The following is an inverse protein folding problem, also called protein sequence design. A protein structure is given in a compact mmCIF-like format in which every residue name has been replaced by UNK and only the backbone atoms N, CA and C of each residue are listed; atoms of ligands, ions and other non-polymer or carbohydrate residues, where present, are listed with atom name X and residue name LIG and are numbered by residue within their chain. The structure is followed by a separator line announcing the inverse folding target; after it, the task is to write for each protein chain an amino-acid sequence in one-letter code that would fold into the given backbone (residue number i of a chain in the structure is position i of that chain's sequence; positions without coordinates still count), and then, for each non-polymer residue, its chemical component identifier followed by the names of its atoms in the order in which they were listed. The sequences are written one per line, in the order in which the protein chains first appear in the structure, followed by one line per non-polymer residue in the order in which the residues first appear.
data_IF_870747018474
#
_entry.id   IF_870747018474
#
_cell.length_a   1.000
_cell.length_b   1.000
_cell.length_c   1.000
_cell.angle_alpha   90.00
_cell.angle_beta   90.00
_cell.angle_gamma   90.00
#
_symmetry.space_group_name_H-M   'P 1'
#
loop_
_entity.id
_entity.type
_entity.pdbx_description
1 polymer ?
#
# COMPACT_ATOMS: atom_id res chain seq x y z
N UNK A 1 -0.74 -10.18 -4.11
CA UNK A 1 -1.31 -10.19 -2.78
C UNK A 1 -2.92 -9.66 -2.66
N UNK A 2 -3.58 -10.36 -1.95
CA UNK A 2 -5.09 -9.24 -2.18
C UNK A 2 -5.57 -8.81 -0.91
N UNK A 3 -6.39 -8.39 -0.61
CA UNK A 3 -7.44 -7.78 0.12
C UNK A 3 -7.64 -8.67 1.62
N UNK A 4 -8.33 -9.51 0.78
CA UNK A 4 -8.91 -11.38 1.69
C UNK A 4 -6.98 -11.15 2.62
N UNK A 5 -5.92 -11.28 1.89
CA UNK A 5 -4.41 -11.69 2.41
C UNK A 5 -4.03 -11.10 3.59
N UNK A 6 -4.55 -9.68 3.50
CA UNK A 6 -3.71 -8.90 4.31
C UNK A 6 -5.14 -8.54 5.23
N UNK A 7 -6.25 -8.54 5.54
CA UNK A 7 -7.36 -8.33 6.25
C UNK A 7 -7.09 -8.95 7.73
N UNK A 8 -7.56 -8.21 8.82
CA UNK A 8 -7.82 -8.41 10.13
C UNK A 8 -9.31 -9.18 9.97
N UNK A 9 -9.27 -9.93 10.83
CA UNK A 9 -10.79 -10.31 11.13
C UNK A 9 -11.21 -9.53 12.45
N UNK A 10 -10.26 -9.35 13.02
CA UNK A 10 -10.86 -8.82 14.51
C UNK A 10 -11.52 -7.15 13.98
N UNK A 11 -12.90 -7.47 13.85
CA UNK A 11 -13.83 -6.13 13.72
C UNK A 11 -15.07 -5.99 14.46
N UNK A 12 -15.49 -5.10 14.88
CA UNK A 12 -16.78 -4.65 15.24
C UNK A 12 -17.51 -4.60 14.89
N UNK A 13 -19.32 -4.91 14.60
CA UNK A 13 -20.40 -4.72 13.82
C UNK A 13 -21.62 -4.25 15.32
N UNK A 14 -22.47 -3.75 14.51
CA UNK A 14 -23.51 -3.22 15.28
C UNK A 14 -24.31 -3.49 14.43
N UNK A 15 -26.03 -3.78 14.79
CA UNK A 15 -26.93 -3.65 14.10
C UNK A 15 -27.61 -2.32 13.72
N UNK A 16 -28.31 -2.01 12.65
CA UNK A 16 -29.31 -0.69 12.49
C UNK A 16 -30.35 -0.37 13.30
N UNK A 17 -30.74 -1.25 14.11
CA UNK A 17 -31.62 -1.31 15.32
C UNK A 17 -31.04 -1.08 16.15
N UNK A 18 -29.78 -1.16 16.61
CA UNK A 18 -29.21 -1.03 17.84
C UNK A 18 -29.00 0.59 18.60
N UNK A 19 -29.70 0.38 19.67
CA UNK A 19 -29.64 1.42 20.50
C UNK A 19 -28.11 1.79 21.14
N UNK A 20 -27.74 3.16 21.09
CA UNK A 20 -26.71 3.59 21.79
C UNK A 20 -25.75 2.69 22.77
N UNK A 21 -26.66 2.12 23.80
CA UNK A 21 -26.29 1.73 24.40
C UNK A 21 -25.66 0.43 24.77
N UNK A 22 -26.62 -0.43 23.74
CA UNK A 22 -26.62 -1.94 22.88
C UNK A 22 -25.12 -1.78 22.29
N UNK A 23 -24.77 -0.79 21.54
CA UNK A 23 -23.74 -0.46 20.79
C UNK A 23 -22.28 -0.68 21.64
N UNK A 24 -22.07 0.04 22.60
CA UNK A 24 -21.53 0.38 23.42
C UNK A 24 -21.15 -1.05 24.69
N UNK A 25 -22.16 -1.38 24.53
CA UNK A 25 -22.08 -3.23 25.49
C UNK A 25 -20.96 -3.98 24.63
N UNK A 26 -21.82 -4.05 22.96
CA UNK A 26 -20.69 -5.11 22.00
C UNK A 26 -19.21 -4.26 21.73
N UNK A 27 -19.21 -2.74 22.21
CA UNK A 27 -17.67 -2.62 21.89
C UNK A 27 -16.94 -3.11 23.00
N UNK A 28 -17.95 -3.29 24.30
CA UNK A 28 -16.79 -3.93 25.57
C UNK A 28 -16.79 -5.27 25.43
N UNK A 29 -17.62 -5.56 25.21
CA UNK A 29 -17.22 -7.16 24.81
C UNK A 29 -16.39 -8.04 23.73
N UNK A 30 -16.43 -7.09 22.97
CA UNK A 30 -15.64 -7.65 21.22
C UNK A 30 -14.29 -6.87 21.04
N UNK A 31 -14.26 -5.93 21.61
CA UNK A 31 -12.68 -4.97 21.62
C UNK A 31 -11.90 -4.75 22.35
N UNK A 32 -11.98 -5.55 23.79
CA UNK A 32 -11.16 -5.78 24.74
C UNK A 32 -9.61 -5.11 24.69
N UNK A 33 -9.28 -5.55 23.37
CA UNK A 33 -7.73 -5.87 23.59
C UNK A 33 -7.39 -4.89 21.90
N UNK A 34 -8.33 -4.55 21.38
CA UNK A 34 -8.21 -3.21 19.94
C UNK A 34 -7.95 -2.08 19.75
N UNK A 35 -7.04 -2.17 20.16
CA UNK A 35 -5.76 -0.56 20.20
C UNK A 35 -6.53 0.40 19.29
N UNK A 36 -6.97 0.53 18.00
CA UNK A 36 -7.21 0.83 16.84
C UNK A 36 -8.13 0.50 16.54
N UNK A 37 -9.12 0.97 17.40
CA UNK A 37 -10.94 1.09 17.30
C UNK A 37 -11.55 2.35 16.89
N UNK A 38 -11.49 2.55 15.99
CA UNK A 38 -11.70 4.26 15.40
C UNK A 38 -13.37 4.37 15.15
N UNK A 39 -13.68 3.21 14.58
CA UNK A 39 -15.02 2.88 14.03
C UNK A 39 -15.76 1.30 14.18
N UNK A 40 -17.40 1.77 14.18
CA UNK A 40 -17.82 0.57 14.13
C UNK A 40 -18.59 0.50 12.81
N UNK A 41 -18.77 -0.65 12.04
CA UNK A 41 -19.61 -1.13 11.17
C UNK A 41 -20.88 -1.59 11.34
N UNK A 42 -22.08 -0.72 11.03
CA UNK A 42 -22.52 -1.04 10.73
C UNK A 42 -23.84 -1.78 9.71
N UNK A 43 -24.25 -3.21 9.65
CA UNK A 43 -24.94 -4.18 9.41
C UNK A 43 -26.24 -4.50 9.15
N UNK A 44 -27.15 -4.52 8.16
CA UNK A 44 -28.38 -5.24 8.43
C UNK A 44 -28.41 -6.61 9.11
N UNK A 45 -29.90 -6.36 8.77
CA UNK A 45 -30.15 -8.43 9.74
C UNK A 45 -29.75 -9.75 8.94
N UNK A 46 -29.02 -9.11 7.75
CA UNK A 46 -28.47 -10.14 7.06
C UNK A 46 -26.60 -10.41 7.00
N UNK A 47 -26.58 -8.96 7.37
CA UNK A 47 -24.96 -9.22 7.76
C UNK A 47 -24.39 -8.21 6.89
N UNK A 48 -24.88 -7.92 6.33
CA UNK A 48 -24.50 -6.90 4.59
C UNK A 48 -24.56 -5.26 5.83
N UNK A 49 -23.17 -4.89 4.95
CA UNK A 49 -22.46 -3.52 5.44
C UNK A 49 -23.76 -2.01 4.87
N UNK A 50 -23.92 -1.54 5.98
CA UNK A 50 -24.77 -0.58 5.59
C UNK A 50 -23.94 1.12 5.73
N UNK A 51 -23.44 1.04 6.98
CA UNK A 51 -23.02 2.26 7.35
C UNK A 51 -21.68 1.61 8.12
N UNK A 52 -21.32 2.92 8.52
CA UNK A 52 -20.14 3.00 9.54
C UNK A 52 -20.69 4.38 10.47
N UNK A 53 -19.47 4.08 11.82
CA UNK A 53 -19.83 5.19 13.03
C UNK A 53 -18.81 5.67 13.51
N UNK A 54 -18.42 6.53 13.57
CA UNK A 54 -16.89 6.44 14.63
C UNK A 54 -17.56 6.71 15.81
N UNK A 55 -16.28 5.86 16.68
CA UNK A 55 -16.42 6.24 18.16
C UNK A 55 -16.94 7.45 19.14
N UNK A 56 -16.55 9.07 18.45
CA UNK A 56 -16.83 9.91 18.41
C UNK A 56 -18.43 10.29 18.85
N UNK A 57 -18.92 9.70 17.77
CA UNK A 57 -20.33 10.02 17.33
C UNK A 57 -21.11 9.07 18.14
N UNK A 58 -20.75 8.25 18.79
CA UNK A 58 -21.49 7.05 20.02
C UNK A 58 -21.17 7.81 20.97
N UNK A 59 -20.07 8.47 21.29
CA UNK A 59 -20.06 9.24 22.70
C UNK A 59 -20.65 9.94 22.82
N UNK A 60 -20.54 11.12 21.94
CA UNK A 60 -21.81 12.56 22.29
C UNK A 60 -23.21 11.73 22.01
N UNK A 61 -23.92 10.35 21.59
CA UNK A 61 -25.28 10.25 21.39
C UNK A 61 -25.51 9.35 22.83
N UNK A 62 -24.17 9.46 23.85
CA UNK A 62 -24.77 8.33 24.85
C UNK A 62 -25.69 8.59 26.02
N UNK A 63 -26.23 9.78 26.09
CA UNK A 63 -27.25 10.31 26.61
C UNK A 63 -28.58 10.81 25.72
N UNK A 64 -28.81 9.90 24.80
CA UNK A 64 -29.89 10.28 23.65
C UNK A 64 -30.55 8.62 23.71
N UNK A 65 -31.46 8.13 24.40
CA UNK A 65 -31.94 6.78 24.46
C UNK A 65 -32.71 6.70 23.31
N UNK A 66 -32.87 7.71 22.66
CA UNK A 66 -34.17 7.21 21.56
C UNK A 66 -33.24 6.91 20.49
N UNK A 67 -32.10 6.97 20.25
CA UNK A 67 -31.34 7.37 19.28
C UNK A 67 -30.95 5.76 18.60
N UNK A 68 -31.06 5.39 17.34
CA UNK A 68 -30.41 4.06 17.24
C UNK A 68 -29.08 4.51 16.13
N UNK A 69 -28.44 3.36 15.76
CA UNK A 69 -27.21 3.43 14.83
C UNK A 69 -27.91 4.01 13.58
N UNK A 70 -28.68 3.65 13.47
CA UNK A 70 -29.34 3.89 11.81
C UNK A 70 -29.24 5.46 11.92
N UNK A 71 -29.52 6.24 12.89
CA UNK A 71 -30.08 7.64 12.78
C UNK A 71 -28.59 8.79 13.22
N UNK A 72 -27.29 7.65 13.56
CA UNK A 72 -25.98 8.77 13.03
C UNK A 72 -25.02 8.00 12.57
N UNK A 73 -25.22 6.61 11.88
CA UNK A 73 -24.38 6.15 10.74
C UNK A 73 -23.99 7.63 9.61
N UNK A 74 -22.73 6.85 9.25
CA UNK A 74 -22.51 7.29 7.60
C UNK A 74 -22.90 6.20 6.52
N UNK A 75 -23.49 6.52 5.77
CA UNK A 75 -24.32 5.88 4.53
C UNK A 75 -23.36 5.87 3.21
N UNK A 76 -21.90 6.68 3.57
CA UNK A 76 -21.11 6.45 2.23
C UNK A 76 -20.16 6.35 3.17
N UNK A 77 -20.05 4.13 3.10
CA UNK A 77 -18.71 3.91 2.96
C UNK A 77 -18.13 3.39 1.86
N UNK A 78 -16.57 3.40 1.93
CA UNK A 78 -15.78 3.40 0.96
C UNK A 78 -15.72 1.71 1.79
N UNK A 79 -15.59 0.57 0.63
CA UNK A 79 -15.56 -0.64 1.21
C UNK A 79 -14.55 -1.42 -0.37
N UNK A 80 -13.82 -2.27 0.53
CA UNK A 80 -12.87 -3.21 -1.27
C UNK A 80 -13.10 -4.40 -1.02
N UNK A 81 -13.18 -5.11 -2.25
CA UNK A 81 -14.00 -6.56 -2.08
C UNK A 81 -12.61 -7.47 -1.56
N UNK A 82 -12.47 -8.71 -1.05
CA UNK A 82 -11.68 -9.43 -1.03
C UNK A 82 -10.60 -9.54 -1.92
N UNK A 83 -10.97 -9.83 -2.95
CA UNK A 83 -10.15 -10.27 -4.58
C UNK A 83 -9.42 -8.62 -4.79
N UNK A 84 -9.28 -7.31 -4.04
CA UNK A 84 -9.27 -5.95 -4.22
C UNK A 84 -7.50 -6.27 -4.24
N UNK A 85 -6.34 -5.99 -5.03
CA UNK A 85 -5.29 -5.89 -4.98
C UNK A 85 -4.71 -4.82 -3.82
N UNK A 86 -3.56 -5.43 -3.13
CA UNK A 86 -3.07 -4.48 -1.87
C UNK A 86 -2.69 -3.09 -1.97
N UNK A 87 -1.87 -2.75 -3.19
CA UNK A 87 -2.08 -1.70 -3.82
C UNK A 87 -2.96 -0.69 -4.23
N UNK A 88 -4.21 -1.32 -4.22
CA UNK A 88 -5.75 -0.60 -5.21
C UNK A 88 -5.65 -0.55 -3.65
N UNK A 89 -5.69 -1.01 -2.74
CA UNK A 89 -6.35 -0.71 -1.29
C UNK A 89 -5.83 0.34 -0.86
N UNK A 90 -4.33 0.58 -0.59
CA UNK A 90 -3.27 1.03 -0.02
C UNK A 90 -3.52 3.05 -0.91
N UNK A 91 -4.04 2.89 -2.64
CA UNK A 91 -4.45 4.02 -3.23
C UNK A 91 -5.45 4.84 -2.79
N UNK A 92 -6.53 3.55 -2.41
CA UNK A 92 -7.65 4.06 -2.18
C UNK A 92 -7.90 4.56 -0.68
N UNK A 93 -7.41 3.90 0.75
CA UNK A 93 -7.08 4.62 1.42
C UNK A 93 -6.50 5.91 1.68
N UNK A 94 -5.09 6.18 0.74
CA UNK A 94 -4.43 7.88 0.53
C UNK A 94 -5.59 8.36 0.21
N UNK A 95 -6.37 7.99 -1.12
CA UNK A 95 -6.49 9.54 -2.07
C UNK A 95 -8.58 9.50 -0.89
N UNK A 96 -8.78 8.97 0.01
CA UNK A 96 -10.11 9.20 0.76
C UNK A 96 -9.65 9.53 1.90
N UNK A 97 -8.73 9.52 2.61
CA UNK A 97 -7.80 9.82 3.81
C UNK A 97 -8.80 9.14 5.13
N UNK A 98 -8.68 7.82 4.86
CA UNK A 98 -9.21 6.66 5.38
C UNK A 98 -8.28 5.91 6.67
N UNK A 99 -8.28 5.79 7.46
CA UNK A 99 -7.74 5.00 8.53
C UNK A 99 -8.22 3.49 9.07
N UNK A 100 -9.37 3.07 8.29
CA UNK A 100 -9.63 2.12 8.22
C UNK A 100 -10.48 1.44 7.16
N UNK A 101 -10.42 0.98 6.07
CA UNK A 101 -11.14 0.24 5.23
C UNK A 101 -12.13 -1.25 5.46
N UNK A 102 -13.06 -1.09 5.10
CA UNK A 102 -14.00 -2.81 5.86
C UNK A 102 -13.79 -3.49 4.13
N UNK A 103 -13.39 -4.95 4.23
CA UNK A 103 -13.36 -5.62 3.18
C UNK A 103 -14.95 -6.57 3.46
N UNK A 104 -15.25 -6.77 2.18
CA UNK A 104 -16.57 -6.94 2.10
C UNK A 104 -16.64 -8.22 0.82
N UNK A 105 -17.64 -9.21 1.53
CA UNK A 105 -17.79 -10.57 0.16
C UNK A 105 -18.42 -10.40 -1.38
N UNK A 106 -18.85 -10.43 -2.38
CA UNK A 106 -19.69 -10.16 -3.57
C UNK A 106 -21.14 -10.44 -3.27
N UNK A 107 -21.95 -10.50 -1.94
CA UNK A 107 -23.09 -10.33 -1.11
C UNK A 107 -23.01 -9.17 -0.30
N UNK A 108 -21.80 -8.33 0.07
CA UNK A 108 -21.88 -7.17 0.17
C UNK A 108 -21.53 -7.74 1.73
N UNK A 109 -21.28 -8.62 2.35
CA UNK A 109 -20.84 -8.70 3.85
C UNK A 109 -19.33 -8.67 4.40
N UNK A 110 -19.69 -8.07 5.43
CA UNK A 110 -18.20 -7.99 5.93
C UNK A 110 -17.62 -8.70 6.76
N UNK A 111 -16.34 -9.45 6.10
CA UNK A 111 -15.45 -10.34 6.26
C UNK A 111 -13.89 -9.86 6.92
N UNK A 112 -13.32 -8.63 7.11
CA UNK A 112 -12.51 -8.15 7.20
C UNK A 112 -12.30 -6.73 7.22
N UNK A 113 -11.26 -5.88 8.28
CA UNK A 113 -11.14 -4.75 7.97
C UNK A 113 -9.88 -4.58 7.55
N UNK A 114 -9.00 -3.23 7.04
CA UNK A 114 -7.60 -3.50 6.44
C UNK A 114 -7.68 -1.92 7.43
N UNK A 115 -6.85 -1.69 8.37
CA UNK A 115 -6.26 -0.45 9.07
C UNK A 115 -4.75 0.15 8.18
N UNK A 116 -4.90 1.61 8.48
CA UNK A 116 -3.74 2.44 8.34
C UNK A 116 -2.39 1.86 8.26
N UNK A 117 -2.02 1.50 9.45
CA UNK A 117 -0.99 0.49 9.68
C UNK A 117 -0.70 -0.72 9.24
N UNK A 118 -1.23 -1.38 8.79
CA UNK A 118 -1.08 -2.56 7.47
C UNK A 118 -0.97 -2.19 6.16
N UNK A 119 -1.84 -1.03 5.83
CA UNK A 119 -0.72 -0.23 4.54
C UNK A 119 -0.02 0.17 4.57
N UNK A 120 0.48 1.07 5.65
CA UNK A 120 2.46 1.54 5.62
C UNK A 120 3.19 0.83 5.58
N UNK A 121 3.30 -0.51 6.48
CA UNK A 121 3.81 -1.28 6.11
C UNK A 121 4.05 -2.17 4.44
N UNK A 122 3.28 -2.19 3.76
CA UNK A 122 3.12 -2.70 2.57
C UNK A 122 3.75 -1.61 1.69
N UNK A 123 3.33 -0.30 2.14
CA UNK A 123 3.48 0.96 1.03
C UNK A 123 5.57 0.76 1.25
N UNK A 124 5.84 0.68 2.57
CA UNK A 124 6.91 0.63 2.56
C UNK A 124 7.78 -0.31 1.82
N UNK A 125 7.56 -1.79 1.72
CA UNK A 125 7.87 -2.94 1.11
C UNK A 125 7.69 -2.41 -0.67
N UNK A 126 6.86 -1.60 -0.53
CA UNK A 126 6.48 -1.22 -2.66
C UNK A 126 7.64 -0.65 -2.61
N UNK A 127 7.67 0.63 -1.97
CA UNK A 127 8.70 1.78 -2.23
C UNK A 127 10.34 1.39 -2.32
N UNK A 128 10.44 0.36 -1.56
CA UNK A 128 11.87 -0.41 -1.40
C UNK A 128 11.85 -1.21 -2.29
N UNK A 129 10.96 -1.72 -3.13
CA UNK A 129 10.91 -3.07 -4.23
C UNK A 129 10.69 -2.37 -5.60
N UNK A 130 10.87 -1.05 -5.41
CA UNK A 130 10.49 -0.02 -6.92
C UNK A 130 11.47 0.44 -7.26
N UNK A 131 12.35 1.28 -5.72
CA UNK A 131 13.67 1.57 -5.48
C UNK A 131 14.92 0.65 -6.28
N UNK A 132 14.76 -0.75 -5.63
CA UNK A 132 15.09 -1.68 -5.90
C UNK A 132 15.41 -2.20 -7.11
N UNK A 133 14.28 -1.74 -8.46
CA UNK A 133 14.24 -2.35 -9.76
C UNK A 133 14.50 -1.41 -10.27
N UNK A 134 14.96 0.10 -9.97
CA UNK A 134 15.75 1.10 -10.48
C UNK A 134 16.83 0.92 -10.60
N UNK A 135 17.83 0.66 -8.80
CA UNK A 135 18.67 0.44 -8.97
C UNK A 135 19.47 -1.25 -10.12
N UNK A 136 18.30 -1.89 -10.70
CA UNK A 136 18.95 -3.09 -11.20
C UNK A 136 18.51 -4.24 -9.65
N UNK A 137 17.80 -4.30 -8.99
CA UNK A 137 18.71 -5.23 -7.72
C UNK A 137 17.39 -5.39 -7.21
N UNK A 138 17.51 -6.55 -5.97
CA UNK A 138 16.26 -7.53 -5.54
C UNK A 138 16.22 -6.62 -4.42
N UNK A 139 14.98 -5.69 -3.96
CA UNK A 139 14.94 -5.81 -2.43
C UNK A 139 15.04 -6.31 -1.30
N UNK A 140 14.76 -7.63 -1.29
CA UNK A 140 14.89 -8.58 -0.32
C UNK A 140 16.35 -8.92 -0.49
N UNK A 141 17.38 -8.86 -1.54
CA UNK A 141 18.68 -9.01 -1.86
C UNK A 141 19.68 -7.70 -0.72
N UNK A 142 18.54 -6.55 -0.59
CA UNK A 142 19.41 -5.30 -0.34
C UNK A 142 19.77 -5.44 1.50
N UNK A 143 18.47 -6.45 1.90
CA UNK A 143 18.31 -6.33 3.11
C UNK A 143 18.65 -7.31 3.86
N UNK A 144 18.84 -8.79 3.35
CA UNK A 144 19.04 -10.11 4.03
C UNK A 144 20.57 -10.63 3.48
N UNK A 145 21.22 -9.69 3.00
CA UNK A 145 22.64 -10.29 2.40
C UNK A 145 23.99 -9.43 2.73
N UNK A 146 25.15 -10.11 3.45
CA UNK A 146 26.03 -9.23 3.51
C UNK A 146 26.48 -8.17 2.16
N UNK A 147 27.40 -7.03 2.45
CA UNK A 147 27.80 -6.52 1.35
C UNK A 147 28.82 -7.29 0.18
N UNK A 148 29.63 -7.92 0.90
CA UNK A 148 30.18 -8.94 0.01
C UNK A 148 29.55 -9.75 -1.09
N UNK A 149 28.35 -10.45 -0.39
CA UNK A 149 27.18 -11.18 -1.62
C UNK A 149 26.59 -10.54 -2.32
N UNK A 150 26.35 -9.07 -2.16
CA UNK A 150 25.84 -8.44 -2.93
C UNK A 150 26.16 -8.18 -4.10
N UNK A 151 27.91 -7.80 -3.70
CA UNK A 151 29.01 -7.45 -5.14
C UNK A 151 29.41 -8.60 -5.77
N UNK A 152 28.68 -9.72 -5.37
CA UNK A 152 29.40 -11.00 -5.84
C UNK A 152 28.20 -11.38 -7.07
N UNK A 153 26.64 -10.80 -6.84
CA UNK A 153 25.34 -11.03 -7.50
C UNK A 153 25.91 -10.27 -8.42
N UNK A 154 26.17 -8.69 -8.37
CA UNK A 154 26.36 -7.64 -9.07
C UNK A 154 27.59 -7.66 -10.53
N UNK A 155 28.48 -9.21 -9.93
CA UNK A 155 29.72 -8.64 -10.55
C UNK A 155 29.53 -9.12 -12.11
N UNK A 156 28.23 -10.13 -12.51
CA UNK A 156 28.27 -10.60 -14.08
C UNK A 156 27.80 -9.34 -14.69
N UNK A 157 26.85 -8.58 -14.15
CA UNK A 157 26.03 -7.09 -14.37
C UNK A 157 27.03 -6.66 -15.42
N UNK A 158 27.78 -5.94 -13.62
CA UNK A 158 28.98 -5.36 -13.84
C UNK A 158 30.22 -5.51 -15.05
N UNK A 159 30.25 -6.81 -15.07
CA UNK A 159 31.67 -6.80 -15.80
C UNK A 159 30.94 -7.05 -17.64
N UNK A 160 29.31 -7.26 -18.15
CA UNK A 160 28.94 -7.52 -19.11
C UNK A 160 29.01 -6.01 -19.59
N UNK A 161 28.35 -4.71 -18.65
CA UNK A 161 28.13 -3.28 -18.73
C UNK A 161 29.70 -2.72 -19.26
N UNK A 162 31.04 -3.56 -18.74
CA UNK A 162 32.07 -3.04 -18.92
C UNK A 162 32.30 -3.58 -19.74
N UNK A 163 32.21 -4.97 -20.42
CA UNK A 163 32.73 -5.13 -21.69
C UNK A 163 31.79 -4.61 -22.63
N UNK A 164 30.79 -3.87 -22.83
CA UNK A 164 30.11 -3.32 -23.50
C UNK A 164 30.15 -1.77 -23.74
N UNK A 165 30.91 -1.24 -23.09
CA UNK A 165 31.45 -0.24 -22.71
C UNK A 165 33.14 -0.11 -23.38
N UNK A 166 34.05 -1.22 -23.43
CA UNK A 166 34.89 -1.72 -23.58
C UNK A 166 34.77 -1.43 -25.17
N UNK A 167 33.61 -2.54 -25.71
CA UNK A 167 33.79 -2.18 -27.53
C UNK A 167 33.23 -1.19 -27.99
N UNK A 168 32.52 -0.23 -27.24
CA UNK A 168 32.11 1.56 -27.34
C UNK A 168 33.58 2.37 -27.32
N UNK A 169 34.35 1.83 -26.62
CA UNK A 169 35.70 2.77 -26.92
C UNK A 169 36.64 2.01 -27.96
N UNK A 170 36.63 0.85 -28.44
CA UNK A 170 37.29 0.36 -29.53
C UNK A 170 36.14 1.05 -30.97
N UNK A 171 34.95 1.15 -30.89
CA UNK A 171 34.51 1.86 -31.83
C UNK A 171 34.86 3.32 -32.17
N UNK A 172 35.08 4.18 -31.19
CA UNK A 172 35.09 5.21 -30.85
C UNK A 172 36.74 5.56 -31.35
N UNK A 173 37.36 4.61 -30.85
CA UNK A 173 39.25 5.03 -31.78
C UNK A 173 39.37 4.71 -32.75
N UNK A 174 38.49 3.68 -33.01
CA UNK A 174 38.64 3.67 -34.95
C UNK A 174 38.03 4.65 -35.63
N UNK A 175 37.45 6.00 -35.06
CA UNK A 175 36.61 6.70 -35.86
C UNK A 175 37.37 7.87 -34.94
N UNK A 176 38.58 8.02 -34.57
CA UNK A 176 39.20 9.03 -33.49
C UNK A 176 39.73 10.11 -34.78
N UNK A 177 40.39 9.97 -36.09
CA UNK A 177 40.01 11.21 -36.87
C UNK A 177 39.11 11.85 -37.41
N UNK A 178 37.74 11.24 -37.62
CA UNK A 178 36.92 11.91 -37.79
C UNK A 178 36.11 12.49 -36.48
N UNK A 179 35.79 12.13 -35.71
CA UNK A 179 35.60 12.87 -34.20
C UNK A 179 36.72 13.92 -33.74
N UNK A 180 38.25 14.19 -34.41
CA UNK A 180 38.97 14.62 -34.33
C UNK A 180 38.55 16.19 -34.96
N UNK A 181 37.45 15.94 -35.89
CA UNK A 181 37.58 16.73 -37.34
C UNK A 181 36.03 17.80 -36.87
N UNK A 182 35.32 17.44 -36.07
CA UNK A 182 34.45 17.91 -34.54
C UNK A 182 34.50 17.93 -33.55
N UNK A 183 35.30 18.63 -32.88
CA UNK A 183 35.79 18.50 -31.64
C UNK A 183 34.15 19.16 -31.11
N UNK A 184 32.97 19.53 -31.55
CA UNK A 184 31.90 19.56 -30.84
C UNK A 184 31.00 17.94 -30.69
N UNK A 185 31.32 17.31 -31.06
CA UNK A 185 30.72 15.57 -31.04
C UNK A 185 31.24 15.04 -29.63
N UNK A 186 32.45 15.33 -29.21
CA UNK A 186 33.48 14.92 -28.27
C UNK A 186 32.70 15.95 -27.30
N UNK A 187 32.31 16.85 -27.19
CA UNK A 187 31.45 17.48 -25.50
C UNK A 187 30.25 16.94 -25.70
N UNK A 188 29.34 16.17 -26.57
CA UNK A 188 28.07 15.48 -26.44
C UNK A 188 28.29 14.28 -25.78
N UNK A 189 29.55 13.58 -25.96
CA UNK A 189 29.74 12.22 -25.42
C UNK A 189 29.38 11.82 -23.71
N UNK A 190 29.61 12.89 -22.93
CA UNK A 190 29.44 12.61 -21.57
C UNK A 190 27.62 13.15 -21.56
N UNK A 191 27.21 13.95 -21.87
CA UNK A 191 25.75 13.65 -21.86
C UNK A 191 24.79 12.56 -22.60
N UNK A 192 25.37 12.53 -23.57
CA UNK A 192 24.61 10.85 -24.58
C UNK A 192 25.11 9.36 -23.92
N UNK A 193 26.11 9.61 -22.96
CA UNK A 193 26.26 8.53 -22.00
C UNK A 193 25.62 8.48 -20.48
N UNK A 194 25.45 10.03 -20.18
CA UNK A 194 24.04 10.19 -18.84
C UNK A 194 22.95 9.55 -19.06
N UNK A 195 22.23 9.99 -20.62
CA UNK A 195 20.49 9.72 -20.97
C UNK A 195 20.53 8.15 -21.27
N UNK A 196 21.92 7.49 -21.43
CA UNK A 196 21.77 5.96 -21.87
C UNK A 196 21.86 5.41 -20.40
N UNK A 197 21.98 5.94 -18.99
CA UNK A 197 22.25 5.65 -17.63
C UNK A 197 21.17 5.34 -16.48
N UNK A 198 20.04 6.16 -17.44
CA UNK A 198 18.95 6.88 -16.92
C UNK A 198 18.07 5.78 -16.79
#
# INVERSE_FOLDING_TARGET
DTAGGIMQKEFVTVSLTDSINRAVEIIREEAPDNEHLYHVWVTDEKGKLRGIVSLKKIIVALNTPSVIMADIMSTEVISVDVDTDREEVASIMRKYDIVSVPVVDKEEHIVGKISFDDIAEIMEEEFSEDVAKIVGSDAEELESKSPFQIAWLRLPWVLITLGIQFLAGIVINYYDETLAKVLLLTSFMPIISAISGN
#
